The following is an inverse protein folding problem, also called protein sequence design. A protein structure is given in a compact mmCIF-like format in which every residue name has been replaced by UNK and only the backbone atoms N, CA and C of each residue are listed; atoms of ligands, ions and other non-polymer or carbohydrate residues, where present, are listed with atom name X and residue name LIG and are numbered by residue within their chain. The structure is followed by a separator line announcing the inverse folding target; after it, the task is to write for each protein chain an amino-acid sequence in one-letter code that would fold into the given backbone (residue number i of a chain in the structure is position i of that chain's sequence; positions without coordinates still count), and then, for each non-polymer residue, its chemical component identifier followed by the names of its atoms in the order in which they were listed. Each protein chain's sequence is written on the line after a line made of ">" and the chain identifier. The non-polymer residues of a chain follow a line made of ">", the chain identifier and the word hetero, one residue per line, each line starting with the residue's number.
data_IF_302012391159
#
_entry.id   IF_302012391159
#
_cell.length_a   1.000
_cell.length_b   1.000
_cell.length_c   1.000
_cell.angle_alpha   90.00
_cell.angle_beta   90.00
_cell.angle_gamma   90.00
#
_symmetry.space_group_name_H-M   'P 1'
#
loop_
_entity.id
_entity.type
_entity.pdbx_description
1 polymer ?
#
# COMPACT_ATOMS: atom_id res chain seq x y z
N UNK A 1 19.36 -57.46 18.20
CA UNK A 1 19.78 -56.12 16.76
C UNK A 1 18.38 -55.89 15.87
N UNK A 2 17.96 -55.60 15.97
CA UNK A 2 17.06 -53.84 16.17
C UNK A 2 17.21 -53.04 15.39
N UNK A 3 16.07 -52.74 14.89
CA UNK A 3 16.34 -51.30 13.84
C UNK A 3 15.69 -51.84 12.86
N UNK A 4 14.94 -51.57 11.92
CA UNK A 4 13.48 -50.50 12.03
C UNK A 4 12.49 -50.37 11.41
N UNK A 5 11.75 -50.04 11.39
CA UNK A 5 10.08 -49.94 10.64
C UNK A 5 10.62 -48.71 8.85
N UNK A 6 9.56 -48.23 8.33
CA UNK A 6 8.29 -48.48 7.82
C UNK A 6 7.77 -48.20 7.35
N UNK A 7 7.18 -48.36 6.18
CA UNK A 7 6.18 -47.96 4.64
C UNK A 7 6.81 -45.91 4.24
N UNK A 8 6.98 -45.92 3.54
CA UNK A 8 6.60 -44.34 2.42
C UNK A 8 5.81 -44.28 2.68
N UNK A 9 5.33 -42.34 2.48
CA UNK A 9 4.41 -41.43 3.01
C UNK A 9 3.59 -40.59 1.72
N UNK A 10 2.79 -40.51 1.57
CA UNK A 10 1.14 -40.48 0.96
C UNK A 10 1.95 -39.57 -0.05
N UNK A 11 1.10 -39.94 -1.51
CA UNK A 11 0.50 -39.21 -2.67
C UNK A 11 -0.28 -37.77 -2.19
N UNK A 12 0.41 -37.04 -2.52
CA UNK A 12 -0.89 -36.26 -3.75
C UNK A 12 -0.60 -34.71 -3.99
N UNK A 13 -0.39 -33.79 -5.33
CA UNK A 13 -1.15 -33.06 -5.75
C UNK A 13 0.10 -31.90 -5.25
N UNK A 14 0.67 -31.49 -6.54
CA UNK A 14 0.88 -30.51 -7.65
C UNK A 14 1.32 -30.44 -9.10
N UNK A 15 1.45 -29.96 -9.83
CA UNK A 15 0.79 -28.68 -10.75
C UNK A 15 0.67 -28.92 -12.10
N UNK A 16 -1.03 -28.16 -12.27
CA UNK A 16 -1.06 -28.14 -13.76
C UNK A 16 -0.71 -26.53 -13.93
N UNK A 17 0.77 -26.26 -14.52
CA UNK A 17 1.36 -24.60 -15.13
C UNK A 17 1.43 -25.39 -16.60
N UNK A 18 0.49 -24.96 -17.49
CA UNK A 18 0.94 -24.96 -19.39
C UNK A 18 1.34 -23.49 -19.39
N UNK A 19 1.92 -22.79 -19.41
CA UNK A 19 2.91 -22.45 -20.29
C UNK A 19 2.36 -22.04 -21.41
N UNK A 20 1.96 -20.57 -22.30
CA UNK A 20 2.81 -19.25 -22.12
C UNK A 20 2.63 -18.84 -23.23
N UNK A 21 2.56 -17.29 -23.39
CA UNK A 21 2.90 -16.86 -24.58
C UNK A 21 2.06 -15.77 -24.56
N UNK A 22 2.44 -13.66 -24.33
CA UNK A 22 3.93 -13.83 -24.65
C UNK A 22 3.86 -11.91 -24.62
N UNK A 23 3.99 -11.09 -24.14
CA UNK A 23 4.48 -9.93 -24.77
C UNK A 23 4.27 -8.63 -23.53
N UNK A 24 5.10 -9.16 -22.71
CA UNK A 24 6.06 -7.65 -21.96
C UNK A 24 7.28 -7.43 -21.56
N UNK A 25 7.69 -6.47 -22.20
CA UNK A 25 9.49 -6.15 -22.51
C UNK A 25 9.46 -4.48 -21.61
N UNK A 26 9.61 -4.42 -20.20
CA UNK A 26 10.20 -3.42 -19.75
C UNK A 26 10.44 -3.82 -18.16
N UNK A 27 11.12 -4.43 -17.47
CA UNK A 27 12.61 -4.03 -16.88
C UNK A 27 12.07 -3.18 -15.22
N UNK A 28 11.25 -4.31 -14.06
CA UNK A 28 11.64 -3.96 -12.80
C UNK A 28 11.43 -5.38 -12.11
N UNK A 29 12.25 -5.64 -10.83
CA UNK A 29 12.30 -6.83 -10.69
C UNK A 29 11.29 -7.40 -9.31
N UNK A 30 10.51 -8.83 -9.39
CA UNK A 30 9.50 -8.87 -8.68
C UNK A 30 10.08 -9.78 -7.14
N UNK A 31 9.27 -9.64 -5.88
CA UNK A 31 8.46 -10.90 -5.83
C UNK A 31 7.28 -10.62 -4.91
N UNK A 32 6.01 -11.05 -5.78
CA UNK A 32 5.61 -12.56 -5.11
C UNK A 32 5.12 -12.64 -3.06
N UNK A 33 3.71 -12.88 -2.77
CA UNK A 33 3.36 -13.61 -1.74
C UNK A 33 2.56 -12.54 -0.55
N UNK A 34 1.22 -13.10 0.06
CA UNK A 34 0.71 -13.14 1.14
C UNK A 34 -0.01 -12.00 1.03
N UNK A 35 -1.34 -12.15 1.38
CA UNK A 35 -2.11 -11.67 2.80
C UNK A 35 -1.91 -10.79 3.95
N UNK A 36 -1.83 -9.87 3.18
CA UNK A 36 -2.55 -8.36 3.80
C UNK A 36 -1.62 -7.46 3.13
N UNK A 37 -2.81 -6.40 3.48
CA UNK A 37 -2.21 -4.77 2.12
C UNK A 37 -1.35 -4.08 3.02
N UNK A 38 -0.43 -4.29 2.75
CA UNK A 38 1.04 -3.55 3.31
C UNK A 38 1.26 -2.32 2.62
N UNK A 39 1.47 -1.50 3.80
CA UNK A 39 1.74 0.17 3.17
C UNK A 39 2.11 0.29 2.14
N UNK A 40 2.93 -0.80 1.60
CA UNK A 40 3.89 -0.29 0.14
C UNK A 40 2.80 -0.68 -0.93
N UNK A 41 2.16 -1.82 -0.78
CA UNK A 41 0.89 -2.20 -1.46
C UNK A 41 -0.21 -0.84 -1.61
N UNK A 42 -0.56 -0.18 -0.71
CA UNK A 42 -1.79 0.68 -0.16
C UNK A 42 -0.59 1.78 -1.15
N UNK A 43 0.38 2.28 -0.57
CA UNK A 43 0.94 2.77 -1.70
C UNK A 43 0.92 3.06 -3.29
N UNK A 44 1.01 2.13 -3.70
CA UNK A 44 1.21 1.88 -5.25
C UNK A 44 -0.36 1.68 -5.42
N UNK A 45 -1.57 0.94 -4.83
CA UNK A 45 -2.88 1.72 -5.26
C UNK A 45 -2.88 2.84 -5.28
N UNK A 46 -2.79 3.75 -4.70
CA UNK A 46 -2.95 5.29 -4.47
C UNK A 46 -1.90 5.87 -5.42
N UNK A 47 -1.10 5.66 -5.84
CA UNK A 47 0.22 6.11 -6.31
C UNK A 47 -0.42 6.03 -8.31
N UNK A 48 -1.33 4.77 -8.92
CA UNK A 48 -1.59 4.35 -9.23
C UNK A 48 -3.00 4.78 -9.84
N UNK A 49 -4.24 5.40 -8.93
CA UNK A 49 -5.44 5.78 -8.56
C UNK A 49 -5.41 7.24 -9.44
N UNK A 50 -6.08 7.57 -10.44
CA UNK A 50 -6.55 8.80 -11.12
C UNK A 50 -5.28 9.30 -11.77
N UNK A 51 -4.29 8.37 -12.20
CA UNK A 51 -2.76 8.37 -13.14
C UNK A 51 -2.48 7.40 -14.17
N UNK A 52 -3.37 7.28 -14.60
CA UNK A 52 -2.97 6.04 -15.37
C UNK A 52 -1.74 5.91 -16.44
N UNK A 53 -0.80 7.08 -16.42
CA UNK A 53 0.23 6.62 -16.79
C UNK A 53 1.37 6.59 -15.54
N UNK A 54 1.09 6.79 -14.32
CA UNK A 54 1.72 6.28 -13.05
C UNK A 54 2.21 4.38 -13.09
N UNK A 55 3.39 4.64 -12.99
CA UNK A 55 3.60 2.76 -12.30
C UNK A 55 3.56 2.92 -11.10
N UNK A 56 2.71 3.27 -10.42
CA UNK A 56 2.32 3.60 -8.76
C UNK A 56 3.69 3.59 -8.13
N UNK A 57 5.10 3.93 -8.32
CA UNK A 57 6.36 4.15 -7.53
C UNK A 57 6.20 5.32 -7.33
N UNK A 58 5.31 6.49 -7.55
CA UNK A 58 5.27 7.55 -7.23
C UNK A 58 3.93 8.30 -7.01
N UNK A 59 3.96 8.72 -5.65
CA UNK A 59 2.27 9.05 -5.44
C UNK A 59 2.15 11.16 -5.30
N UNK A 60 1.14 11.85 -5.77
CA UNK A 60 1.24 12.90 -5.65
C UNK A 60 0.47 13.77 -4.11
N UNK A 61 0.29 14.40 -4.50
CA UNK A 61 -0.06 15.46 -2.51
C UNK A 61 -1.80 14.87 -2.76
N UNK A 62 -2.31 15.00 -4.15
CA UNK A 62 -3.58 14.93 -4.15
C UNK A 62 -4.19 13.57 -3.61
N UNK A 63 -3.62 12.11 -3.93
CA UNK A 63 -3.29 11.21 -3.61
C UNK A 63 -2.98 10.60 -2.13
N UNK A 64 -1.67 11.09 -2.14
CA UNK A 64 -1.60 10.75 -0.57
C UNK A 64 -2.72 11.68 0.29
N UNK A 65 -2.83 12.86 0.71
CA UNK A 65 -4.22 13.32 0.97
C UNK A 65 -5.74 12.38 1.48
N UNK A 66 -6.28 12.51 0.27
CA UNK A 66 -6.63 10.75 0.05
C UNK A 66 -6.50 10.07 0.73
N UNK A 67 -5.20 9.27 0.58
CA UNK A 67 -4.61 8.33 1.74
C UNK A 67 -4.69 8.14 3.11
N UNK A 68 -4.37 9.63 3.24
CA UNK A 68 -4.11 9.76 4.95
C UNK A 68 -5.47 10.06 5.79
N UNK A 69 -6.60 10.84 4.70
CA UNK A 69 -7.99 10.93 5.12
C UNK A 69 -8.54 9.45 5.41
N UNK A 70 -8.21 8.76 4.76
CA UNK A 70 -9.09 7.25 4.35
C UNK A 70 -8.32 6.15 5.90
N UNK A 71 -7.13 6.63 6.02
CA UNK A 71 -6.39 5.99 7.16
C UNK A 71 -6.27 6.35 8.53
N UNK A 72 -7.83 7.67 8.57
CA UNK A 72 -8.09 8.68 9.60
C UNK A 72 -6.45 9.24 10.73
N UNK A 73 -5.84 9.55 9.75
CA UNK A 73 -4.09 10.16 10.08
C UNK A 73 -4.39 11.42 9.80
N UNK A 74 -5.18 12.02 8.87
CA UNK A 74 -5.83 13.13 9.15
C UNK A 74 -7.18 13.32 9.75
N UNK A 75 -6.74 14.09 11.00
CA UNK A 75 -8.08 14.07 11.91
C UNK A 75 -8.40 15.64 12.39
N UNK A 76 -7.90 16.79 11.23
CA UNK A 76 -8.03 17.93 11.04
C UNK A 76 -8.02 18.94 12.34
N UNK A 77 -7.32 17.95 14.02
CA UNK A 77 -6.67 18.65 14.92
C UNK A 77 -5.19 18.51 15.33
N UNK A 78 -4.62 17.24 14.55
CA UNK A 78 -3.38 17.48 14.98
C UNK A 78 -2.61 17.61 13.32
N UNK A 79 -2.83 16.27 13.07
CA UNK A 79 -2.38 16.42 11.23
C UNK A 79 -3.70 17.11 10.57
N UNK A 80 -3.21 18.21 10.00
CA UNK A 80 -4.07 18.95 8.92
C UNK A 80 -3.77 18.58 7.30
N UNK A 81 -4.66 18.73 6.27
CA UNK A 81 -4.09 19.03 5.41
C UNK A 81 -3.13 19.48 4.88
N UNK A 82 -3.56 21.08 5.26
CA UNK A 82 -2.26 22.09 5.26
C UNK A 82 -1.08 21.64 5.49
N UNK A 83 -0.75 21.22 6.48
CA UNK A 83 0.00 20.62 7.68
C UNK A 83 1.27 19.65 6.17
N UNK A 84 0.25 18.70 6.00
CA UNK A 84 0.77 17.64 4.81
C UNK A 84 1.12 18.24 3.87
N UNK A 85 0.32 19.16 2.84
CA UNK A 85 0.78 20.45 1.89
C UNK A 85 1.74 20.91 2.07
N UNK A 86 2.26 21.67 3.06
CA UNK A 86 3.45 21.97 3.56
C UNK A 86 4.35 21.10 3.68
N UNK A 87 4.55 20.22 4.13
CA UNK A 87 5.38 18.97 4.30
C UNK A 87 5.61 18.93 2.86
N UNK A 88 4.95 18.45 2.12
CA UNK A 88 4.66 18.28 0.12
C UNK A 88 5.37 18.83 -0.47
N UNK A 89 4.85 20.12 -0.17
CA UNK A 89 5.74 21.37 -1.02
C UNK A 89 6.81 21.63 -0.47
N UNK A 90 7.45 21.34 0.60
CA UNK A 90 8.79 21.15 1.19
C UNK A 90 9.87 20.58 0.63
N UNK A 91 8.89 19.05 -0.28
CA UNK A 91 10.30 18.24 -0.98
C UNK A 91 10.20 19.24 -2.37
N UNK A 92 9.91 19.93 -2.80
CA UNK A 92 9.64 20.58 -4.11
C UNK A 92 9.81 19.65 -5.43
N UNK A 93 8.82 18.67 -5.33
CA UNK A 93 8.48 17.21 -6.31
C UNK A 93 6.97 17.20 -6.37
N UNK A 94 6.17 17.46 -7.42
CA UNK A 94 5.26 16.94 -8.11
C UNK A 94 4.62 15.54 -7.23
N UNK A 95 5.27 15.02 -7.50
CA UNK A 95 5.22 13.04 -6.93
C UNK A 95 6.60 12.59 -6.26
N UNK A 96 6.38 11.96 -5.10
CA UNK A 96 7.14 11.49 -4.56
C UNK A 96 7.11 9.98 -4.32
N UNK A 97 8.12 9.30 -4.86
CA UNK A 97 8.30 7.90 -4.11
C UNK A 97 8.35 7.22 -2.89
N UNK A 98 7.98 5.96 -1.99
CA UNK A 98 7.87 5.74 -1.53
C UNK A 98 8.92 5.89 0.19
N UNK A 99 10.10 6.13 -0.43
CA UNK A 99 11.20 6.54 0.56
C UNK A 99 11.16 8.14 0.81
N UNK A 100 10.82 8.83 -0.36
CA UNK A 100 10.77 10.09 0.19
C UNK A 100 9.48 10.60 0.86
N UNK A 101 8.76 9.41 0.67
CA UNK A 101 7.00 9.54 1.76
C UNK A 101 7.46 9.17 2.92
N UNK A 102 8.32 8.19 3.16
CA UNK A 102 8.83 7.92 4.78
C UNK A 102 9.09 8.81 5.44
N UNK A 103 10.36 9.63 4.57
CA UNK A 103 11.06 10.70 5.09
C UNK A 103 9.52 11.93 5.86
N UNK A 104 8.59 11.85 4.63
CA UNK A 104 7.72 13.34 4.83
C UNK A 104 6.89 12.68 6.00
N UNK A 105 6.36 11.75 6.04
CA UNK A 105 6.04 10.52 7.12
C UNK A 105 6.35 10.76 8.20
N UNK A 106 7.72 10.85 8.35
CA UNK A 106 8.64 10.94 9.66
C UNK A 106 8.85 12.67 10.25
N UNK A 107 8.81 13.26 9.42
CA UNK A 107 8.80 14.95 9.73
C UNK A 107 7.43 15.18 10.09
N UNK A 108 6.34 14.99 9.66
CA UNK A 108 5.12 15.05 9.60
C UNK A 108 4.98 14.53 11.51
N UNK A 109 5.27 13.18 11.36
CA UNK A 109 4.55 12.63 13.12
C UNK A 109 6.05 13.52 13.70
N UNK A 110 7.08 13.89 13.99
CA UNK A 110 7.82 14.65 14.41
C UNK A 110 6.82 15.91 14.83
N UNK A 111 6.50 16.74 13.87
CA UNK A 111 5.95 17.26 14.27
C UNK A 111 4.24 17.93 14.93
N UNK A 112 3.89 16.53 14.29
CA UNK A 112 2.55 16.52 15.16
C UNK A 112 2.76 16.04 16.06
N UNK A 113 4.00 15.36 17.02
CA UNK A 113 4.08 14.15 18.20
C UNK A 113 3.34 13.13 18.02
N UNK A 114 3.06 12.85 16.89
CA UNK A 114 2.89 11.58 16.18
C UNK A 114 3.69 10.04 16.25
N UNK A 115 3.60 8.81 16.49
CA UNK A 115 4.76 7.68 16.15
C UNK A 115 4.45 7.46 14.63
N UNK A 116 5.89 7.28 13.76
CA UNK A 116 5.77 7.14 12.42
C UNK A 116 5.09 5.92 12.35
N UNK A 117 5.59 4.63 13.41
CA UNK A 117 4.93 3.48 13.16
C UNK A 117 3.25 3.09 13.30
N UNK A 118 2.83 4.47 14.15
CA UNK A 118 1.40 4.31 14.44
C UNK A 118 0.38 5.22 13.35
N UNK A 119 1.73 5.94 12.16
CA UNK A 119 0.97 6.46 10.77
C UNK A 119 0.99 5.39 10.00
N UNK A 120 2.11 4.57 9.64
CA UNK A 120 2.52 3.77 8.94
C UNK A 120 1.20 2.43 9.24
N UNK A 121 1.28 1.84 10.81
CA UNK A 121 -0.30 1.35 10.99
C UNK A 121 -1.39 1.64 10.34
N UNK A 122 -1.63 2.52 10.70
CA UNK A 122 -2.95 3.39 10.40
C UNK A 122 -2.93 3.22 8.31
N UNK A 123 -1.99 3.55 8.18
CA UNK A 123 -1.89 3.53 6.37
C UNK A 123 -2.02 2.46 5.53
N UNK A 124 -1.21 1.39 6.36
CA UNK A 124 -1.36 -0.09 5.90
C UNK A 124 -2.31 -0.91 6.42
N UNK A 125 -3.33 -0.25 6.89
CA UNK A 125 -4.73 -0.97 7.51
C UNK A 125 -5.38 0.40 6.49
N UNK A 126 -5.40 0.79 5.99
CA UNK A 126 -6.22 1.84 4.76
C UNK A 126 -6.81 0.41 3.82
N UNK A 127 -7.97 0.64 3.36
CA UNK A 127 -8.21 0.03 2.06
C UNK A 127 -7.66 0.45 1.01
N UNK A 128 -7.84 -0.10 -0.19
CA UNK A 128 -7.88 0.44 -1.83
C UNK A 128 -8.40 1.68 -2.10
N UNK A 129 -7.64 2.21 -2.77
CA UNK A 129 -8.59 3.93 -3.02
C UNK A 129 -9.43 3.30 -3.62
N UNK A 130 -10.29 4.44 -3.83
CA UNK A 130 -12.09 4.53 -4.49
C UNK A 130 -12.72 3.88 -3.24
N UNK A 131 -12.41 3.13 -2.69
CA UNK A 131 -13.54 2.84 -1.40
C UNK A 131 -13.60 3.99 -0.30
N UNK A 132 -14.11 5.17 -0.93
CA UNK A 132 -14.71 6.00 -0.04
C UNK A 132 -16.17 5.20 0.21
N UNK A 133 -16.57 4.67 1.48
CA UNK A 133 -17.72 4.45 1.09
C UNK A 133 -18.51 5.17 1.14
N UNK A 134 -19.72 4.49 -0.23
CA UNK A 134 -20.63 5.14 -0.53
C UNK A 134 -21.40 4.61 0.77
N UNK A 135 -21.91 4.82 1.48
CA UNK A 135 -23.22 4.49 2.89
C UNK A 135 -23.68 3.42 1.45
N UNK A 136 -24.03 1.95 2.49
CA UNK A 136 -24.82 0.74 2.06
C UNK A 136 -26.45 1.56 1.53
N UNK A 137 -26.30 1.90 0.24
CA UNK A 137 -27.39 1.47 -0.47
C UNK A 137 -27.91 0.27 -0.24
N UNK A 138 -28.84 0.14 0.62
CA UNK A 138 -29.41 -1.17 0.79
C UNK A 138 -30.72 -0.76 -0.46
N UNK A 139 -30.37 -1.41 -1.44
CA UNK A 139 -31.50 -1.98 -2.11
C UNK A 139 -32.12 -2.89 -1.61
N UNK A 140 -33.43 -2.45 -1.18
CA UNK A 140 -34.74 -3.05 -0.80
C UNK A 140 -35.50 -3.20 -2.02
N UNK A 141 -35.44 -4.58 -2.69
CA UNK A 141 -36.88 -4.64 -3.33
C UNK A 141 -37.71 -5.65 -2.75
#
# INVERSE_FOLDING_TARGET
>A
MSAEANSEAPTQAVENLKLENGAEASKSPVPQNSGGTTFEENFKAFAKFGDPKSDGKLITLSNSDKWMKQAKVIDGKKVTTTDTGIYFKKLKSQKINITNYKIFLNDLAKNKKLDVEEIKTKMGNCGQPGHHGVGVRKIFK
#
